data_IF_714287516426
#
_entry.id   IF_714287516426
#
_cell.length_a   1.000
_cell.length_b   1.000
_cell.length_c   1.000
_cell.angle_alpha   90.00
_cell.angle_beta   90.00
_cell.angle_gamma   90.00
#
_symmetry.space_group_name_H-M   'P 1'
#
loop_
_entity.id
_entity.type
_entity.pdbx_description
1 polymer ?
#
# COMPACT_ATOMS: atom_id res chain seq x y z
N UNK A 1 8.14 14.37 67.39
CA UNK A 1 8.93 13.34 65.79
C UNK A 1 8.48 14.17 64.69
N UNK A 2 9.83 14.62 64.08
CA UNK A 2 9.57 15.56 62.61
C UNK A 2 9.82 14.48 61.65
N UNK A 3 8.48 15.01 60.20
CA UNK A 3 9.17 14.37 59.28
C UNK A 3 8.28 15.08 57.96
N UNK A 4 9.02 16.13 57.78
CA UNK A 4 8.21 17.05 56.56
C UNK A 4 9.33 16.61 55.66
N UNK A 5 8.81 16.14 54.49
CA UNK A 5 9.52 15.40 53.24
C UNK A 5 9.33 16.89 52.14
N UNK A 6 10.14 17.97 51.59
CA UNK A 6 10.48 18.73 50.68
C UNK A 6 10.06 18.16 49.32
N UNK A 7 9.04 19.09 48.33
CA UNK A 7 8.65 18.84 46.90
C UNK A 7 10.14 19.60 45.90
N UNK A 8 10.63 18.68 44.83
CA UNK A 8 11.33 19.48 44.45
C UNK A 8 10.93 18.72 42.57
N UNK A 9 9.91 19.65 42.06
CA UNK A 9 9.90 19.28 40.82
C UNK A 9 10.84 19.68 40.02
N UNK A 10 11.65 19.76 39.58
CA UNK A 10 12.86 20.31 38.49
C UNK A 10 12.17 20.44 37.10
N UNK A 11 11.79 21.64 37.22
CA UNK A 11 11.02 22.57 35.38
C UNK A 11 12.98 21.95 34.86
N UNK A 12 12.53 21.55 33.78
CA UNK A 12 13.00 21.21 32.29
C UNK A 12 13.49 22.98 31.91
N UNK A 13 14.42 23.67 31.87
CA UNK A 13 14.74 24.75 31.52
C UNK A 13 15.65 24.77 30.10
N UNK A 14 14.34 24.91 29.10
CA UNK A 14 14.92 24.45 27.49
C UNK A 14 16.12 26.25 27.44
N UNK A 15 16.95 25.44 26.84
CA UNK A 15 18.45 26.54 26.50
C UNK A 15 17.65 26.46 25.42
N UNK A 16 17.61 28.57 24.92
CA UNK A 16 17.35 29.11 23.63
C UNK A 16 18.86 28.98 23.05
N UNK A 17 18.95 28.04 22.20
CA UNK A 17 20.70 28.23 21.10
C UNK A 17 20.42 29.18 20.38
N UNK A 18 20.32 30.38 20.53
CA UNK A 18 20.65 30.88 19.88
C UNK A 18 21.61 31.29 18.32
N UNK A 19 21.39 30.33 17.24
CA UNK A 19 21.71 30.62 15.94
C UNK A 19 22.19 31.86 15.64
N UNK A 20 23.35 32.14 15.50
CA UNK A 20 23.98 33.32 14.98
C UNK A 20 23.86 33.28 13.33
N UNK A 21 23.02 33.84 12.28
CA UNK A 21 22.88 33.89 10.96
C UNK A 21 24.35 33.67 10.25
N UNK A 22 24.88 32.95 9.78
CA UNK A 22 26.11 33.15 8.71
C UNK A 22 25.42 33.74 7.15
N UNK A 23 25.55 35.06 7.35
CA UNK A 23 25.34 35.56 5.75
C UNK A 23 26.08 35.45 4.43
N UNK A 24 24.99 34.70 3.49
CA UNK A 24 25.79 34.04 2.25
C UNK A 24 24.99 35.24 1.33
N UNK A 25 25.72 36.30 1.04
CA UNK A 25 25.16 36.88 0.14
C UNK A 25 25.61 35.81 -1.74
N UNK A 26 24.73 35.70 -2.31
CA UNK A 26 25.31 35.55 -3.84
C UNK A 26 24.23 34.88 -4.69
N UNK A 27 23.43 35.56 -5.36
CA UNK A 27 22.94 35.01 -6.58
C UNK A 27 21.63 34.41 -6.85
N UNK A 28 20.30 35.43 -6.65
CA UNK A 28 19.41 35.09 -7.29
C UNK A 28 18.26 34.02 -8.00
N UNK A 29 18.32 33.40 -7.58
CA UNK A 29 17.30 32.27 -7.78
C UNK A 29 15.94 32.41 -6.72
N UNK A 30 14.62 32.59 -7.01
CA UNK A 30 13.75 33.19 -5.92
C UNK A 30 13.16 31.98 -5.64
N UNK A 31 14.26 31.08 -5.01
CA UNK A 31 13.20 29.91 -3.90
C UNK A 31 12.10 30.27 -3.34
N UNK A 32 11.29 30.19 -3.92
CA UNK A 32 10.00 30.17 -3.04
C UNK A 32 10.37 29.66 -1.79
N UNK A 33 10.08 30.86 -0.88
CA UNK A 33 9.86 29.81 0.80
C UNK A 33 9.31 29.01 1.12
N UNK A 34 9.22 27.70 1.45
CA UNK A 34 8.91 26.72 1.76
C UNK A 34 8.11 26.99 2.43
N UNK A 35 6.41 27.29 2.14
CA UNK A 35 5.54 27.55 3.23
C UNK A 35 5.81 26.72 4.21
N UNK A 36 5.89 27.61 5.18
CA UNK A 36 6.16 27.10 6.54
C UNK A 36 5.04 26.41 6.82
N UNK A 37 4.48 24.77 7.32
CA UNK A 37 3.40 23.89 7.85
C UNK A 37 2.65 25.21 8.36
N UNK A 38 1.52 25.73 7.77
CA UNK A 38 0.55 26.53 8.03
C UNK A 38 -0.16 26.08 9.47
N UNK A 39 0.28 26.98 10.51
CA UNK A 39 -0.09 26.51 12.09
C UNK A 39 -1.39 26.86 11.96
N UNK A 40 -2.35 25.84 11.31
CA UNK A 40 -3.58 25.89 10.76
C UNK A 40 -4.35 26.27 11.73
N UNK A 41 -3.78 26.45 13.07
CA UNK A 41 -4.84 26.60 14.67
C UNK A 41 -5.12 25.26 15.15
N UNK A 42 -4.71 24.22 14.26
CA UNK A 42 -4.93 22.57 15.12
C UNK A 42 -4.00 22.53 16.44
N UNK A 43 -4.67 23.16 17.55
CA UNK A 43 -3.75 23.19 18.98
C UNK A 43 -3.72 21.37 19.31
N UNK A 44 -2.42 20.46 18.82
CA UNK A 44 -2.19 19.10 18.61
C UNK A 44 -2.55 18.98 20.73
N UNK A 45 -2.36 20.24 20.95
CA UNK A 45 -2.85 19.84 22.74
C UNK A 45 -4.07 19.57 23.04
N UNK A 46 -4.92 19.53 22.74
CA UNK A 46 -6.74 19.39 22.46
C UNK A 46 -7.29 18.19 22.44
N UNK A 47 -6.48 17.79 21.30
CA UNK A 47 -6.94 15.92 20.78
C UNK A 47 -6.21 15.02 20.77
N UNK A 48 -6.46 13.86 21.49
CA UNK A 48 -6.04 12.53 21.71
C UNK A 48 -5.00 12.42 19.74
N UNK A 49 -4.07 11.75 20.16
CA UNK A 49 -3.42 11.59 18.76
C UNK A 49 -4.64 10.19 18.49
N UNK A 50 -4.97 9.70 17.41
CA UNK A 50 -5.39 8.46 16.46
C UNK A 50 -4.18 7.45 16.67
N UNK A 51 -4.47 6.34 16.68
CA UNK A 51 -3.62 5.35 15.89
C UNK A 51 -4.18 4.22 14.59
N UNK A 52 -3.42 4.55 13.98
CA UNK A 52 -3.58 4.64 12.54
C UNK A 52 -2.69 3.61 12.09
N UNK A 53 -3.62 1.99 11.71
CA UNK A 53 -3.98 1.05 11.16
C UNK A 53 -3.32 0.82 10.06
N UNK A 54 -2.12 0.25 9.54
CA UNK A 54 -1.53 0.32 7.94
C UNK A 54 -1.51 -0.94 7.57
N UNK A 55 -2.23 -1.64 6.34
CA UNK A 55 -2.66 -2.83 5.56
C UNK A 55 -1.77 -2.62 4.22
N UNK A 56 -0.89 -3.42 3.98
CA UNK A 56 -0.45 -3.79 2.72
C UNK A 56 -1.32 -4.93 1.59
N UNK A 57 -1.28 -4.55 0.87
CA UNK A 57 -2.15 -4.89 -0.18
C UNK A 57 -0.97 -5.31 -1.18
N UNK A 58 -0.99 -6.48 -1.84
CA UNK A 58 -0.01 -6.82 -2.99
C UNK A 58 -1.02 -6.97 -4.25
N UNK A 59 -1.05 -5.69 -5.19
CA UNK A 59 -1.32 -6.34 -6.62
C UNK A 59 -2.92 -5.31 -6.49
N UNK A 60 -3.32 -4.80 -7.51
CA UNK A 60 -4.23 -3.97 -8.11
C UNK A 60 -5.93 -4.69 -8.16
N UNK A 61 -5.95 -5.83 -8.36
CA UNK A 61 -7.20 -6.91 -8.67
C UNK A 61 -8.19 -6.28 -7.89
N UNK A 62 -9.35 -5.47 -8.01
CA UNK A 62 -10.11 -5.09 -7.19
C UNK A 62 -11.44 -6.29 -6.45
N UNK A 63 -10.98 -7.23 -7.04
CA UNK A 63 -11.65 -8.77 -5.82
C UNK A 63 -10.91 -8.95 -4.74
N UNK A 64 -9.24 -9.27 -5.24
CA UNK A 64 -8.35 -9.70 -4.23
C UNK A 64 -8.63 -8.91 -3.03
N UNK A 65 -8.58 -7.19 -3.27
CA UNK A 65 -8.21 -5.99 -2.19
C UNK A 65 -9.66 -6.25 -1.58
N UNK A 66 -10.65 -6.20 -2.79
CA UNK A 66 -12.06 -6.63 -1.46
C UNK A 66 -12.19 -7.18 -0.65
N UNK A 67 -11.93 -8.29 -1.10
CA UNK A 67 -11.71 -9.97 -0.09
C UNK A 67 -10.65 -9.29 1.30
N UNK A 68 -9.39 -8.77 0.98
CA UNK A 68 -8.44 -8.62 2.12
C UNK A 68 -9.53 -7.58 2.88
N UNK A 69 -9.76 -6.60 2.55
CA UNK A 69 -10.54 -5.70 3.26
C UNK A 69 -11.73 -6.17 3.84
N UNK A 70 -12.53 -6.84 3.21
CA UNK A 70 -13.06 -7.76 4.05
C UNK A 70 -12.65 -8.75 5.31
N UNK A 71 -11.69 -9.05 5.19
CA UNK A 71 -11.05 -9.85 6.29
C UNK A 71 -10.73 -9.21 7.37
N UNK A 72 -9.68 -7.54 7.16
CA UNK A 72 -9.27 -6.45 7.95
C UNK A 72 -10.45 -6.37 8.63
N UNK A 73 -11.48 -5.72 8.43
CA UNK A 73 -13.04 -5.36 9.38
C UNK A 73 -13.65 -5.83 9.22
N UNK A 74 -13.37 -7.11 9.42
CA UNK A 74 -14.61 -8.10 9.96
C UNK A 74 -15.72 -7.91 9.41
N UNK A 75 -16.23 -7.79 8.48
CA UNK A 75 -17.33 -7.70 7.40
C UNK A 75 -17.28 -8.22 6.31
N UNK A 76 -18.46 -8.73 5.55
CA UNK A 76 -18.48 -9.45 4.23
C UNK A 76 -18.18 -7.84 2.90
N UNK A 77 -17.66 -8.50 1.85
CA UNK A 77 -17.63 -7.94 1.17
C UNK A 77 -18.45 -7.52 0.06
N UNK A 78 -18.80 -6.40 -0.58
CA UNK A 78 -19.64 -6.37 -1.30
C UNK A 78 -19.35 -7.38 -2.72
N UNK A 79 -19.96 -8.23 -3.17
CA UNK A 79 -19.41 -9.54 -3.37
C UNK A 79 -19.72 -8.65 -4.82
N UNK A 80 -18.89 -8.69 -5.60
CA UNK A 80 -19.11 -8.63 -7.45
C UNK A 80 -19.42 -9.81 -7.64
N UNK A 81 -20.50 -9.90 -7.41
CA UNK A 81 -22.03 -10.80 -8.03
C UNK A 81 -21.18 -11.14 -9.65
N UNK A 82 -20.71 -12.21 -9.73
CA UNK A 82 -20.32 -12.83 -10.77
C UNK A 82 -21.64 -13.52 -11.56
N UNK A 83 -22.33 -12.10 -11.86
CA UNK A 83 -23.21 -12.77 -13.55
C UNK A 83 -22.97 -13.38 -14.43
N UNK A 84 -23.10 -14.58 -13.55
CA UNK A 84 -23.10 -15.73 -15.27
C UNK A 84 -22.48 -16.94 -14.68
N UNK A 85 -23.75 -17.46 -13.84
CA UNK A 85 -23.76 -19.13 -14.39
C UNK A 85 -24.53 -19.35 -15.12
N UNK A 86 -24.04 -19.72 -16.72
CA UNK A 86 -25.27 -20.35 -17.34
C UNK A 86 -25.93 -21.17 -17.01
N UNK A 87 -27.25 -21.31 -16.80
CA UNK A 87 -27.96 -22.01 -16.31
C UNK A 87 -28.12 -22.74 -17.49
N UNK A 88 -27.64 -23.82 -17.38
CA UNK A 88 -27.87 -25.32 -18.48
C UNK A 88 -29.15 -25.41 -18.04
N UNK A 89 -30.46 -25.31 -18.85
CA UNK A 89 -31.74 -25.74 -18.83
C UNK A 89 -31.72 -26.99 -19.42
N UNK A 90 -32.04 -27.94 -18.57
CA UNK A 90 -32.46 -29.47 -19.02
C UNK A 90 -33.99 -29.17 -18.79
N UNK A 91 -34.30 -30.38 -20.33
CA UNK A 91 -35.02 -29.89 -21.19
C UNK A 91 -36.49 -30.56 -19.93
N UNK A 92 -37.88 -30.62 -20.45
CA UNK A 92 -39.13 -30.57 -19.57
C UNK A 92 -39.46 -32.07 -19.90
N UNK A 93 -39.60 -32.80 -18.56
CA UNK A 93 -40.19 -34.39 -18.62
C UNK A 93 -41.76 -33.96 -17.72
N UNK A 94 -42.55 -34.11 -19.84
CA UNK A 94 -44.05 -34.62 -18.76
C UNK A 94 -44.09 -35.42 -18.07
N UNK A 95 -44.84 -34.77 -17.05
CA UNK A 95 -45.79 -35.86 -16.25
C UNK A 95 -46.86 -34.63 -15.05
N UNK A 96 -47.90 -35.14 -15.42
CA UNK A 96 -49.02 -34.14 -14.91
C UNK A 96 -49.50 -35.03 -13.53
N UNK A 97 -49.73 -34.34 -12.41
CA UNK A 97 -50.11 -34.39 -10.94
C UNK A 97 -49.93 -34.06 -9.97
N UNK A 98 -50.91 -33.11 -9.17
CA UNK A 98 -50.80 -32.51 -8.14
C UNK A 98 -50.02 -31.04 -7.61
N UNK A 99 -51.27 -30.90 -6.75
CA UNK A 99 -51.49 -29.10 -6.61
C UNK A 99 -50.74 -29.00 -5.24
N UNK A 100 -49.92 -28.17 -4.47
CA UNK A 100 -49.49 -28.43 -3.40
C UNK A 100 -48.95 -26.36 -3.37
N UNK A 101 -49.64 -26.02 -2.36
CA UNK A 101 -49.46 -24.87 -2.05
C UNK A 101 -48.12 -24.68 -0.73
N UNK A 102 -47.72 -23.36 -0.90
CA UNK A 102 -47.24 -22.57 0.22
C UNK A 102 -45.57 -22.25 -0.59
N UNK A 103 -45.19 -20.71 -0.99
CA UNK A 103 -44.73 -19.70 0.21
C UNK A 103 -43.59 -19.41 0.41
N UNK A 104 -42.83 -18.59 -0.33
CA UNK A 104 -41.37 -18.42 -0.10
C UNK A 104 -40.97 -18.42 1.22
N UNK A 105 -39.93 -18.89 1.07
CA UNK A 105 -38.54 -18.54 2.40
C UNK A 105 -37.18 -19.35 1.38
N UNK A 106 -36.34 -18.78 0.34
CA UNK A 106 -34.80 -18.92 0.96
C UNK A 106 -34.23 -17.86 1.86
N UNK A 107 -34.40 -18.19 2.85
CA UNK A 107 -33.37 -17.62 3.87
C UNK A 107 -31.90 -18.92 3.40
N UNK A 108 -31.07 -18.23 2.10
CA UNK A 108 -30.05 -18.88 2.11
C UNK A 108 -29.14 -18.37 3.21
N UNK A 109 -29.20 -19.31 4.54
CA UNK A 109 -28.11 -19.13 5.74
C UNK A 109 -27.24 -19.86 5.04
N UNK A 110 -26.15 -18.85 4.77
CA UNK A 110 -25.16 -18.88 4.28
C UNK A 110 -24.22 -19.19 5.64
N UNK A 111 -24.25 -20.06 5.84
CA UNK A 111 -23.19 -20.66 6.94
C UNK A 111 -21.74 -19.86 6.99
N UNK A 112 -21.78 -19.11 7.20
CA UNK A 112 -20.38 -18.06 7.83
C UNK A 112 -19.41 -19.24 9.08
N UNK A 113 -18.71 -20.51 8.21
CA UNK A 113 -18.09 -21.07 8.79
C UNK A 113 -17.02 -19.87 9.47
N UNK A 114 -16.75 -19.62 10.68
CA UNK A 114 -15.74 -18.42 11.23
C UNK A 114 -15.47 -19.39 11.80
N UNK A 115 -14.37 -19.88 10.71
CA UNK A 115 -12.82 -20.54 10.95
C UNK A 115 -12.15 -19.51 11.63
N UNK A 116 -11.64 -19.78 12.58
CA UNK A 116 -10.48 -18.74 13.32
C UNK A 116 -9.66 -17.65 12.66
N UNK A 117 -10.32 -16.48 12.22
CA UNK A 117 -9.68 -15.31 11.91
C UNK A 117 -8.39 -15.46 11.96
N UNK A 118 -7.29 -15.78 11.19
CA UNK A 118 -5.72 -15.32 11.26
C UNK A 118 -5.78 -13.54 11.22
N UNK A 119 -6.02 -13.24 12.33
CA UNK A 119 -5.69 -11.46 12.64
C UNK A 119 -5.10 -11.41 11.65
N UNK A 120 -5.16 -10.56 10.74
CA UNK A 120 -3.92 -9.98 9.43
C UNK A 120 -3.99 -8.87 10.33
N UNK A 121 -2.54 -8.97 10.43
CA UNK A 121 -1.57 -8.14 10.70
C UNK A 121 -0.77 -6.66 10.22
N UNK A 122 -1.15 -5.82 10.74
CA UNK A 122 -0.53 -4.29 10.31
C UNK A 122 0.79 -3.98 9.91
N UNK A 123 1.21 -3.89 8.85
CA UNK A 123 2.23 -3.95 8.97
C UNK A 123 3.42 -2.83 9.33
N UNK A 124 2.34 -1.62 9.88
CA UNK A 124 2.67 -0.31 10.69
C UNK A 124 1.57 -0.07 11.40
N UNK A 125 1.93 0.73 13.13
CA UNK A 125 1.05 1.57 13.60
C UNK A 125 1.23 2.77 13.66
N UNK A 126 0.85 3.55 12.79
CA UNK A 126 1.11 5.39 13.51
C UNK A 126 0.82 5.88 14.20
N UNK A 127 1.00 6.82 14.94
CA UNK A 127 0.04 7.91 15.79
C UNK A 127 0.21 9.18 14.84
N UNK A 128 -1.52 9.22 14.21
CA UNK A 128 -1.48 10.09 13.49
C UNK A 128 -2.86 11.58 14.53
N UNK A 129 -2.00 12.58 14.22
CA UNK A 129 -3.45 13.68 14.51
C UNK A 129 -4.12 14.06 13.03
N UNK A 130 -5.12 15.01 13.65
CA UNK A 130 -6.17 15.35 12.67
C UNK A 130 -5.21 16.18 11.51
N UNK A 131 -4.32 16.64 11.76
CA UNK A 131 -3.07 17.48 10.85
C UNK A 131 -1.45 16.88 10.18
N UNK A 132 -2.05 15.26 10.38
CA UNK A 132 -0.71 14.87 9.97
C UNK A 132 -1.31 14.41 8.35
N UNK A 133 -0.34 14.55 8.10
CA UNK A 133 -0.43 14.52 6.39
C UNK A 133 -0.34 13.33 5.46
N UNK A 134 -0.85 13.02 4.47
CA UNK A 134 -0.40 12.24 3.96
C UNK A 134 0.60 11.66 3.43
N UNK A 135 1.80 12.88 3.08
CA UNK A 135 2.79 12.27 3.05
C UNK A 135 3.75 11.53 3.98
N UNK A 136 3.13 11.82 5.45
CA UNK A 136 3.79 11.20 6.59
C UNK A 136 3.07 9.70 6.35
N UNK A 137 1.77 9.25 6.58
CA UNK A 137 1.39 8.03 6.64
C UNK A 137 2.11 7.48 5.30
N UNK A 138 2.15 7.97 4.46
CA UNK A 138 2.51 7.48 2.99
C UNK A 138 4.26 6.62 3.12
N UNK A 139 5.03 7.87 3.81
CA UNK A 139 6.30 7.57 4.05
C UNK A 139 6.62 6.51 5.07
N UNK A 140 5.91 6.41 6.25
CA UNK A 140 5.79 5.63 6.91
C UNK A 140 5.28 4.17 6.46
N UNK A 141 4.37 3.97 5.63
CA UNK A 141 3.90 2.54 5.20
C UNK A 141 5.13 2.54 3.87
N UNK A 142 5.92 3.33 3.42
CA UNK A 142 6.85 2.91 2.78
C UNK A 142 7.87 2.38 3.26
N UNK A 143 8.47 2.69 4.11
CA UNK A 143 9.76 2.89 4.31
C UNK A 143 9.68 0.91 4.83
N UNK A 144 8.72 0.40 5.30
CA UNK A 144 8.31 -1.28 5.73
C UNK A 144 8.38 -1.69 4.45
N UNK A 145 7.40 -1.19 3.21
CA UNK A 145 7.33 -2.04 1.99
C UNK A 145 8.54 -1.77 1.40
N UNK A 146 8.98 -1.07 0.66
CA UNK A 146 9.90 -0.62 -0.10
C UNK A 146 10.80 -2.15 -0.04
N UNK A 147 11.49 -2.98 1.00
CA UNK A 147 12.67 -3.60 0.15
C UNK A 147 11.65 -4.82 -0.33
N UNK A 148 10.56 -5.10 0.17
CA UNK A 148 9.33 -5.94 -0.69
C UNK A 148 9.80 -5.44 -2.14
N UNK A 149 8.96 -4.31 -1.95
CA UNK A 149 8.82 -3.41 -3.73
C UNK A 149 9.87 -3.67 -4.86
N UNK A 150 10.32 -3.52 -4.18
CA UNK A 150 11.89 -3.88 -4.84
C UNK A 150 12.65 -5.20 -5.64
N UNK A 151 12.14 -5.92 -4.47
CA UNK A 151 12.30 -7.27 -4.62
C UNK A 151 11.07 -8.18 -5.96
N UNK A 152 10.39 -7.46 -5.35
CA UNK A 152 8.93 -7.95 -6.83
C UNK A 152 9.16 -7.31 -7.92
N UNK A 153 9.66 -5.96 -8.07
CA UNK A 153 10.28 -5.08 -9.10
C UNK A 153 11.53 -6.10 -10.04
N UNK A 154 12.29 -6.17 -9.47
CA UNK A 154 13.65 -6.77 -9.75
C UNK A 154 13.23 -8.07 -10.48
N UNK A 155 12.63 -8.93 -9.59
CA UNK A 155 11.80 -10.06 -10.24
C UNK A 155 11.04 -10.51 -11.31
N UNK A 156 10.33 -8.96 -11.63
CA UNK A 156 9.49 -8.82 -12.58
C UNK A 156 10.42 -8.50 -13.69
N UNK A 157 11.55 -7.50 -13.39
CA UNK A 157 12.55 -7.36 -14.60
C UNK A 157 12.76 -7.99 -15.24
N UNK A 158 13.44 -9.17 -14.43
CA UNK A 158 14.06 -10.83 -14.91
C UNK A 158 13.21 -11.26 -15.45
N UNK A 159 11.97 -11.80 -15.07
CA UNK A 159 11.32 -12.86 -15.72
C UNK A 159 10.59 -11.69 -17.21
N UNK A 160 10.84 -10.49 -17.66
CA UNK A 160 10.60 -9.74 -18.88
C UNK A 160 11.95 -10.10 -19.78
N UNK A 161 12.79 -9.99 -19.08
CA UNK A 161 14.14 -10.48 -19.84
C UNK A 161 13.62 -11.89 -20.63
N UNK A 162 13.60 -12.42 -19.64
CA UNK A 162 14.05 -13.83 -20.36
C UNK A 162 12.66 -14.29 -21.01
N UNK A 163 11.33 -13.93 -21.20
CA UNK A 163 10.57 -13.95 -22.09
C UNK A 163 11.07 -12.88 -23.64
N UNK A 164 11.92 -11.85 -23.49
CA UNK A 164 12.14 -11.77 -24.42
C UNK A 164 13.16 -12.33 -25.42
N UNK A 165 13.95 -12.96 -24.25
CA UNK A 165 14.70 -14.14 -25.37
C UNK A 165 14.32 -15.47 -25.64
N UNK A 166 12.95 -15.83 -25.01
CA UNK A 166 12.63 -17.19 -25.46
C UNK A 166 11.98 -16.90 -26.76
N UNK A 167 11.95 -15.95 -27.41
CA UNK A 167 11.22 -16.16 -28.69
C UNK A 167 11.96 -16.42 -30.12
N UNK A 168 13.04 -17.16 -30.29
CA UNK A 168 13.55 -17.82 -30.97
C UNK A 168 13.68 -19.50 -30.87
N UNK A 169 12.24 -19.53 -31.28
CA UNK A 169 12.43 -21.15 -31.47
C UNK A 169 12.35 -21.44 -32.72
N UNK A 170 13.65 -21.85 -33.10
CA UNK A 170 13.89 -23.01 -34.50
C UNK A 170 13.49 -24.39 -33.99
N UNK A 171 12.11 -24.41 -35.24
CA UNK A 171 11.81 -26.00 -35.26
C UNK A 171 12.53 -26.86 -35.72
N UNK A 172 13.73 -27.42 -34.62
CA UNK A 172 14.22 -28.21 -34.99
C UNK A 172 13.76 -30.32 -34.47
N UNK A 173 12.72 -30.76 -35.67
CA UNK A 173 12.38 -31.57 -36.35
C UNK A 173 13.13 -32.55 -35.26
N UNK A 174 12.28 -33.91 -34.49
CA UNK A 174 12.42 -34.85 -33.98
C UNK A 174 14.17 -35.70 -34.49
N UNK A 175 14.84 -36.02 -33.42
CA UNK A 175 15.42 -37.46 -33.19
C UNK A 175 15.65 -37.50 -31.59
N UNK A 176 15.09 -38.83 -31.67
CA UNK A 176 14.76 -39.77 -30.24
C UNK A 176 16.15 -40.23 -29.81
N UNK A 177 16.40 -40.35 -28.61
CA UNK A 177 18.18 -40.63 -28.40
C UNK A 177 18.38 -40.20 -26.50
N UNK A 178 18.36 -41.85 -25.95
CA UNK A 178 18.70 -41.91 -24.86
C UNK A 178 20.16 -41.30 -24.48
N UNK A 179 20.25 -40.65 -23.27
CA UNK A 179 21.49 -40.71 -22.06
C UNK A 179 21.50 -39.06 -21.13
N UNK A 180 20.96 -39.77 -20.22
CA UNK A 180 22.22 -40.02 -19.07
C UNK A 180 22.98 -39.12 -18.35
N UNK A 181 22.51 -38.69 -16.80
CA UNK A 181 23.29 -37.88 -16.16
C UNK A 181 24.59 -37.88 -16.53
N UNK A 182 25.17 -36.30 -16.67
CA UNK A 182 26.47 -35.93 -15.80
C UNK A 182 26.02 -34.55 -15.71
N UNK A 183 27.40 -34.31 -14.78
CA UNK A 183 27.40 -32.86 -13.85
C UNK A 183 27.43 -31.88 -14.92
N UNK A 184 26.95 -30.71 -15.20
CA UNK A 184 27.22 -29.31 -15.76
C UNK A 184 27.21 -27.99 -14.81
N UNK A 185 28.54 -28.23 -14.95
CA UNK A 185 28.83 -26.89 -13.59
C UNK A 185 28.17 -25.82 -14.48
N UNK A 186 27.33 -25.07 -13.67
CA UNK A 186 26.25 -23.76 -14.22
C UNK A 186 27.97 -22.90 -14.03
N UNK A 187 28.14 -22.86 -15.24
CA UNK A 187 29.03 -21.36 -15.60
C UNK A 187 28.61 -20.33 -15.02
N UNK A 188 29.19 -19.83 -14.22
CA UNK A 188 28.98 -18.41 -13.65
C UNK A 188 29.31 -17.53 -14.74
N UNK A 189 28.24 -16.96 -15.61
CA UNK A 189 28.20 -16.27 -16.84
C UNK A 189 28.08 -14.98 -16.14
N UNK A 190 29.46 -14.29 -15.91
CA UNK A 190 30.20 -13.15 -15.74
C UNK A 190 30.37 -12.43 -17.08
N UNK A 191 29.07 -12.09 -17.35
CA UNK A 191 28.75 -10.96 -18.44
C UNK A 191 28.94 -10.11 -17.53
N UNK A 192 30.21 -9.36 -17.81
CA UNK A 192 30.60 -8.08 -17.89
C UNK A 192 29.12 -6.97 -17.72
N UNK A 193 28.69 -6.57 -16.96
CA UNK A 193 27.79 -5.71 -17.16
C UNK A 193 28.85 -4.65 -17.88
N UNK A 194 28.37 -4.47 -19.04
CA UNK A 194 28.36 -3.24 -19.89
C UNK A 194 28.71 -1.82 -18.80
N UNK A 195 29.22 -1.29 -18.48
CA UNK A 195 29.00 -0.34 -17.49
C UNK A 195 28.31 0.70 -17.86
N UNK A 196 27.26 0.74 -17.69
CA UNK A 196 26.06 1.97 -18.60
C UNK A 196 26.23 2.52 -17.40
N UNK A 197 26.81 3.70 -17.99
CA UNK A 197 27.45 4.53 -17.58
C UNK A 197 26.49 5.25 -16.11
N UNK A 198 27.18 5.76 -15.12
CA UNK A 198 26.38 5.80 -13.42
C UNK A 198 24.73 6.35 -13.80
N UNK A 199 24.95 7.84 -14.47
CA UNK A 199 24.47 8.42 -14.91
C UNK A 199 23.10 8.33 -15.65
N UNK A 200 22.82 7.18 -16.47
CA UNK A 200 22.27 7.05 -17.25
C UNK A 200 20.81 5.98 -16.67
N UNK A 201 21.39 5.53 -15.93
CA UNK A 201 19.96 4.73 -14.96
C UNK A 201 18.95 5.36 -14.78
N UNK A 202 17.35 5.88 -14.72
CA UNK A 202 16.84 6.75 -14.34
C UNK A 202 16.24 6.44 -12.69
N UNK A 203 16.32 7.02 -12.13
CA UNK A 203 16.16 6.92 -10.62
C UNK A 203 14.85 6.67 -10.06
N UNK A 204 14.43 5.44 -9.08
CA UNK A 204 13.92 4.83 -9.08
C UNK A 204 12.41 5.52 -8.19
N UNK A 205 11.70 5.73 -9.05
CA UNK A 205 9.99 6.32 -8.40
C UNK A 205 9.19 5.03 -7.78
N UNK A 206 8.47 5.71 -6.48
CA UNK A 206 7.75 4.69 -5.93
C UNK A 206 6.42 5.78 -5.81
N UNK A 207 5.14 4.78 -6.45
CA UNK A 207 3.79 5.10 -5.94
C UNK A 207 2.99 4.33 -5.17
N UNK A 208 2.20 5.54 -4.24
CA UNK A 208 2.08 4.81 -2.72
C UNK A 208 0.28 4.98 -3.12
N UNK A 209 -0.42 4.01 -3.38
CA UNK A 209 -1.77 4.25 -2.95
C UNK A 209 -2.63 4.45 -1.61
N UNK A 210 -2.89 5.55 -1.08
CA UNK A 210 -3.82 5.08 -0.24
C UNK A 210 -5.20 5.02 0.21
N UNK A 211 -5.86 4.19 0.93
CA UNK A 211 -7.17 3.47 0.77
C UNK A 211 -7.40 3.62 2.16
N UNK A 212 -8.61 4.01 2.72
CA UNK A 212 -9.64 4.22 3.39
C UNK A 212 -10.50 2.50 3.61
N UNK A 213 -10.66 1.47 4.59
CA UNK A 213 -11.80 0.71 4.22
C UNK A 213 -13.26 1.39 5.56
N UNK A 214 -14.36 1.08 4.65
CA UNK A 214 -15.36 1.41 5.78
C UNK A 214 -16.63 0.19 5.69
N UNK A 215 -17.19 0.42 6.40
CA UNK A 215 -18.40 -0.76 6.76
C UNK A 215 -19.98 0.16 6.25
N UNK A 216 -20.51 -0.36 5.53
CA UNK A 216 -21.57 0.43 5.30
C UNK A 216 -22.89 0.14 6.40
N UNK A 217 -23.95 0.67 6.41
CA UNK A 217 -25.06 0.66 7.02
C UNK A 217 -25.68 -1.01 7.38
N UNK A 218 -25.55 -1.50 5.95
CA UNK A 218 -25.95 -3.27 5.65
C UNK A 218 -24.53 -3.90 6.35
N UNK A 219 -23.57 -3.52 6.40
CA UNK A 219 -22.71 -4.30 7.26
C UNK A 219 -21.71 -4.82 6.51
N UNK A 220 -21.33 -4.32 5.05
CA UNK A 220 -20.49 -4.81 4.39
C UNK A 220 -19.32 -4.06 3.96
N UNK A 221 -18.28 -4.22 4.18
CA UNK A 221 -17.02 -3.91 4.06
C UNK A 221 -16.55 -3.44 2.29
N UNK A 222 -16.46 -2.07 2.28
CA UNK A 222 -15.75 -1.53 0.95
C UNK A 222 -14.56 -0.53 1.03
N UNK A 223 -13.91 -0.40 0.26
CA UNK A 223 -12.65 0.53 0.01
C UNK A 223 -13.12 1.78 -0.60
N UNK A 224 -12.72 2.80 -0.12
CA UNK A 224 -12.58 4.28 -0.72
C UNK A 224 -11.22 4.70 -1.34
N UNK A 225 -10.48 4.87 -2.47
CA UNK A 225 -9.45 5.90 -2.31
C UNK A 225 -9.65 7.12 -1.63
N UNK A 226 -8.17 7.27 -1.06
CA UNK A 226 -8.09 8.67 -0.50
C UNK A 226 -6.91 9.47 -0.88
N UNK A 227 -6.28 9.02 -1.68
CA UNK A 227 -4.92 9.91 -2.39
C UNK A 227 -3.76 8.97 -2.82
N UNK A 228 -3.24 9.07 -3.93
CA UNK A 228 -2.21 8.89 -4.51
C UNK A 228 -1.00 9.43 -4.31
N UNK A 229 0.36 8.85 -3.85
CA UNK A 229 1.73 9.92 -3.37
C UNK A 229 2.57 9.28 -4.49
N UNK A 230 3.02 9.90 -4.85
CA UNK A 230 4.21 9.36 -5.76
C UNK A 230 5.52 10.20 -5.42
N UNK A 231 6.60 9.52 -4.94
CA UNK A 231 7.89 9.97 -4.60
C UNK A 231 8.53 9.35 -5.47
N UNK A 232 10.18 10.33 -5.74
CA UNK A 232 11.34 9.71 -6.37
C UNK A 232 12.74 9.71 -5.68
N UNK A 233 13.33 9.10 -5.63
CA UNK A 233 14.57 8.30 -4.96
C UNK A 233 15.81 9.71 -5.24
N UNK A 234 16.24 10.27 -4.30
CA UNK A 234 17.29 11.34 -4.52
C UNK A 234 18.66 11.29 -5.19
N UNK A 235 19.02 10.05 -4.73
CA UNK A 235 20.34 9.58 -4.61
C UNK A 235 20.12 8.12 -5.10
N UNK A 236 21.36 7.82 -5.80
CA UNK A 236 21.45 6.40 -5.92
C UNK A 236 22.08 5.73 -4.57
N UNK A 237 21.34 4.10 -4.05
CA UNK A 237 21.46 3.88 -2.87
C UNK A 237 21.35 4.17 -1.37
N UNK A 238 20.45 5.78 -1.94
CA UNK A 238 20.25 6.19 -0.69
C UNK A 238 18.91 6.01 -0.42
N UNK A 239 18.56 5.79 1.03
CA UNK A 239 16.72 5.23 1.65
C UNK A 239 16.13 6.95 0.87
N UNK A 240 17.08 8.40 1.06
CA UNK A 240 15.99 9.40 0.92
C UNK A 240 14.71 9.27 -0.40
N UNK A 241 13.80 9.52 -0.04
CA UNK A 241 12.63 9.99 -0.85
C UNK A 241 12.26 11.16 -0.66
N UNK A 242 11.85 12.28 -1.57
CA UNK A 242 11.00 13.18 -1.93
C UNK A 242 9.67 12.87 -2.85
N UNK A 243 8.51 13.67 -2.08
CA UNK A 243 7.44 13.43 -2.60
C UNK A 243 7.56 14.69 -3.87
N UNK A 244 6.66 14.07 -5.48
CA UNK A 244 6.58 14.47 -6.26
C UNK A 244 5.82 15.30 -6.33
N UNK A 245 5.46 16.69 -6.63
CA UNK A 245 4.04 17.55 -6.55
C UNK A 245 3.79 17.09 -8.24
N UNK A 246 2.45 16.70 -7.84
CA UNK A 246 1.33 16.67 -8.73
C UNK A 246 0.67 17.70 -9.30
N UNK A 247 0.14 18.10 -10.79
CA UNK A 247 -0.53 19.02 -10.73
C UNK A 247 -2.34 18.49 -10.65
N UNK A 248 -2.45 17.18 -10.84
CA UNK A 248 -3.94 16.76 -10.76
C UNK A 248 -4.01 16.12 -9.76
N UNK A 249 -4.22 16.40 -8.28
CA UNK A 249 -4.87 15.68 -7.59
C UNK A 249 -4.86 16.19 -5.72
N UNK A 250 -4.69 15.03 -5.04
CA UNK A 250 -4.90 15.66 -3.44
C UNK A 250 -2.85 15.73 -3.10
N UNK A 251 -2.52 16.98 -2.53
CA UNK A 251 -0.99 17.29 -2.58
C UNK A 251 -1.02 16.97 -1.36
N UNK A 252 0.49 16.20 -1.60
CA UNK A 252 1.06 15.45 -0.62
C UNK A 252 1.28 15.86 0.96
N UNK A 253 1.09 17.26 1.08
CA UNK A 253 0.59 18.07 2.39
C UNK A 253 -0.69 18.63 2.74
N UNK A 254 -1.59 17.32 1.79
CA UNK A 254 -3.18 17.63 2.50
C UNK A 254 -3.00 16.62 3.68
N UNK A 255 -3.59 17.52 4.74
CA UNK A 255 -3.79 16.80 6.01
C UNK A 255 -5.17 15.71 6.01
N UNK A 256 -4.93 14.42 7.04
CA UNK A 256 -6.15 13.40 6.81
C UNK A 256 -7.81 13.85 6.91
N UNK A 257 -7.81 14.83 8.06
CA UNK A 257 -9.12 15.70 8.32
C UNK A 257 -9.78 16.17 6.52
N UNK A 258 -8.27 16.40 5.83
CA UNK A 258 -9.24 17.49 4.41
C UNK A 258 -9.60 16.16 3.23
N UNK A 259 -8.97 14.61 3.66
CA UNK A 259 -9.87 13.77 3.40
C UNK A 259 -11.14 12.73 3.73
N UNK A 260 -12.17 12.20 2.99
CA UNK A 260 -12.85 11.48 3.16
C UNK A 260 -12.11 10.33 4.04
N UNK A 261 -11.20 10.60 5.03
CA UNK A 261 -10.91 9.25 6.36
C UNK A 261 -11.49 9.97 7.36
N UNK A 262 -12.14 8.82 7.98
CA UNK A 262 -12.40 8.46 9.68
C UNK A 262 -11.11 8.28 10.90
N UNK A 263 -10.73 9.27 11.43
CA UNK A 263 -9.88 8.73 12.22
C UNK A 263 -9.73 7.42 13.28
N UNK A 264 -8.98 6.69 12.93
CA UNK A 264 -9.07 5.39 13.69
C UNK A 264 -9.40 4.24 12.38
N UNK A 265 -10.18 4.53 11.38
CA UNK A 265 -10.18 3.60 10.36
C UNK A 265 -8.97 3.36 9.73
N UNK A 266 -8.62 1.58 9.22
CA UNK A 266 -7.58 0.99 8.81
C UNK A 266 -7.57 1.91 7.52
N UNK A 267 -5.91 2.22 7.36
CA UNK A 267 -5.82 2.55 6.20
C UNK A 267 -5.03 1.40 5.05
N UNK A 268 -5.09 0.99 4.17
CA UNK A 268 -4.84 0.10 3.19
C UNK A 268 -3.80 0.49 2.43
N UNK A 269 -2.88 -0.09 2.00
CA UNK A 269 -1.59 0.67 1.31
C UNK A 269 -1.13 -0.02 0.17
N UNK A 270 -1.08 0.05 -0.91
CA UNK A 270 -0.73 -0.52 -2.53
C UNK A 270 0.50 0.53 -3.02
N UNK A 271 1.66 -0.29 -3.38
CA UNK A 271 2.81 0.13 -3.75
C UNK A 271 3.65 -0.21 -4.74
N UNK A 272 3.82 0.77 -5.51
CA UNK A 272 4.47 0.19 -7.41
C UNK A 272 6.05 0.97 -7.33
N UNK A 273 6.73 0.33 -7.71
CA UNK A 273 7.58 1.33 -8.30
C UNK A 273 7.81 1.01 -10.00
N UNK A 274 8.40 2.13 -10.26
CA UNK A 274 8.07 2.66 -11.32
C UNK A 274 9.49 2.99 -12.19
N UNK A 275 10.20 3.42 -13.12
CA UNK A 275 11.07 4.05 -13.51
C UNK A 275 10.88 5.15 -14.01
#
# INVERSE_FOLDING_TARGET
MYGVLPSSLQLYRGSDASCRGAHFSHAGGVLRTHRAPLDRGIRRTTECPCAVRLYHMTGQDIAARSEYCSLVLGAPSVGISQAVQPRVTSPPSSGPGSVAAHAGQLLSSVTMSAGASAVEQPIAVQLAWADTTVWEVALTALQVVRSKVDAAYKAAAKRAVRQGNGSVTIPESATQGQCQQEADECHDDSRENEEEAPYSTPLPRYQVELLTGTVDPEGRASLLPLCMVSCRQVVHCHPALLPVRRGDGVDYNTALYELPYSLGDPVFVTCTRTR
#
